data_IF_308028715464
#
_entry.id   IF_308028715464
#
_cell.length_a   1.000
_cell.length_b   1.000
_cell.length_c   1.000
_cell.angle_alpha   90.00
_cell.angle_beta   90.00
_cell.angle_gamma   90.00
#
_symmetry.space_group_name_H-M   'P 1'
#
loop_
_entity.id
_entity.type
_entity.pdbx_description
1 polymer ?
#
# COMPACT_ATOMS: atom_id res chain seq x y z
N UNK A 1 -3.02 18.36 19.58
CA UNK A 1 -2.19 18.63 18.03
C UNK A 1 -2.60 19.90 18.06
N UNK A 2 -1.54 20.90 16.82
CA UNK A 2 -1.60 22.07 16.71
C UNK A 2 -2.62 22.17 16.03
N UNK A 3 -1.92 22.30 14.68
CA UNK A 3 -3.33 22.72 13.61
C UNK A 3 -2.93 21.28 12.53
N UNK A 4 -4.13 20.89 11.86
CA UNK A 4 -4.18 20.16 10.98
C UNK A 4 -5.01 20.03 9.61
N UNK A 5 -4.54 19.66 8.59
CA UNK A 5 -5.09 19.72 6.81
C UNK A 5 -5.53 18.72 6.86
N UNK A 6 -6.96 18.91 6.02
CA UNK A 6 -7.55 17.89 5.04
C UNK A 6 -7.39 18.61 3.69
N UNK A 7 -6.90 17.56 3.17
CA UNK A 7 -6.73 18.25 1.60
C UNK A 7 -7.37 17.17 0.57
N UNK A 8 -7.94 17.37 -0.37
CA UNK A 8 -8.41 16.63 -1.56
C UNK A 8 -8.75 16.92 -2.56
N UNK A 9 -8.86 16.33 -3.92
CA UNK A 9 -9.78 17.23 -4.99
C UNK A 9 -11.38 17.08 -4.68
N UNK A 10 -12.50 18.03 -4.68
CA UNK A 10 -13.37 17.95 -4.49
C UNK A 10 -14.18 16.41 -4.79
N UNK A 11 -15.04 16.51 -3.84
CA UNK A 11 -15.89 14.87 -3.47
C UNK A 11 -14.76 13.49 -2.95
N UNK A 12 -13.41 13.98 -2.86
CA UNK A 12 -12.77 13.42 -2.39
C UNK A 12 -12.77 12.58 -0.66
N UNK A 13 -13.75 13.07 -0.05
CA UNK A 13 -14.30 12.54 1.62
C UNK A 13 -13.53 13.39 2.59
N UNK A 14 -13.04 14.56 2.02
CA UNK A 14 -12.13 15.95 2.81
C UNK A 14 -13.08 15.93 4.24
N UNK A 15 -13.86 16.65 3.76
CA UNK A 15 -15.16 17.23 4.71
C UNK A 15 -15.86 16.00 5.45
N UNK A 16 -16.05 14.68 4.81
CA UNK A 16 -16.55 14.02 5.20
C UNK A 16 -15.79 13.01 6.34
N UNK A 17 -14.57 13.19 6.43
CA UNK A 17 -13.51 12.55 7.16
C UNK A 17 -13.45 13.67 8.21
N UNK A 18 -13.21 14.87 8.28
CA UNK A 18 -13.54 16.34 9.21
C UNK A 18 -14.64 15.74 10.14
N UNK A 19 -15.89 15.78 9.82
CA UNK A 19 -17.12 15.48 10.47
C UNK A 19 -16.99 14.04 10.87
N UNK A 20 -16.36 13.23 10.68
CA UNK A 20 -16.57 11.80 11.18
C UNK A 20 -15.79 11.60 12.65
N UNK A 21 -14.16 11.80 11.81
CA UNK A 21 -13.43 11.26 12.33
C UNK A 21 -12.93 12.53 13.68
N UNK A 22 -13.07 14.06 13.21
CA UNK A 22 -13.05 14.99 14.01
C UNK A 22 -13.90 15.76 14.76
N UNK A 23 -15.24 16.37 13.82
CA UNK A 23 -16.58 17.63 14.90
C UNK A 23 -17.28 15.91 15.26
N UNK A 24 -17.89 15.29 15.09
CA UNK A 24 -18.24 14.09 15.76
C UNK A 24 -17.57 13.86 17.43
N UNK A 25 -16.50 13.42 17.18
CA UNK A 25 -15.65 12.89 18.09
C UNK A 25 -15.72 13.79 19.29
N UNK A 26 -15.47 14.93 19.21
CA UNK A 26 -15.35 16.13 19.70
C UNK A 26 -16.23 16.73 20.51
N UNK A 27 -17.73 16.51 19.87
CA UNK A 27 -18.82 17.13 20.21
C UNK A 27 -19.39 16.18 20.79
N UNK A 28 -19.07 14.98 20.88
CA UNK A 28 -19.16 13.65 21.95
C UNK A 28 -18.27 13.60 23.11
N UNK A 29 -17.34 14.12 22.90
CA UNK A 29 -16.04 14.44 24.28
C UNK A 29 -16.81 15.27 24.94
N UNK A 30 -17.97 16.23 24.86
CA UNK A 30 -17.91 17.32 25.42
C UNK A 30 -17.59 18.73 24.92
N UNK A 31 -16.86 18.78 23.79
CA UNK A 31 -16.17 20.02 23.34
C UNK A 31 -17.14 21.13 22.52
N UNK A 32 -16.77 22.21 23.32
CA UNK A 32 -17.74 22.96 21.63
C UNK A 32 -16.57 22.92 20.31
N UNK A 33 -17.61 22.91 18.99
CA UNK A 33 -17.02 22.55 17.56
C UNK A 33 -17.94 23.86 17.01
N UNK A 34 -16.84 24.72 16.41
CA UNK A 34 -17.69 25.48 15.75
C UNK A 34 -16.74 25.38 13.84
N UNK A 35 -17.89 25.51 13.72
CA UNK A 35 -17.62 24.96 11.94
C UNK A 35 -18.04 25.71 10.92
N UNK A 36 -17.96 25.94 9.56
CA UNK A 36 -18.37 26.63 8.58
C UNK A 36 -18.93 25.47 7.60
N UNK A 37 -18.57 23.99 7.67
CA UNK A 37 -18.78 22.83 7.14
C UNK A 37 -20.35 23.16 6.22
N UNK A 38 -20.31 23.20 5.35
CA UNK A 38 -21.93 23.03 4.38
C UNK A 38 -22.56 22.11 4.32
N UNK A 39 -23.65 21.83 5.24
CA UNK A 39 -24.22 21.02 4.99
C UNK A 39 -24.15 20.05 5.85
N UNK A 40 -23.59 20.31 7.06
CA UNK A 40 -23.74 19.48 8.30
C UNK A 40 -25.01 19.72 8.76
N UNK A 41 -25.23 18.14 9.39
CA UNK A 41 -27.16 18.48 10.03
C UNK A 41 -26.80 18.46 11.55
N UNK A 42 -26.87 19.53 12.33
CA UNK A 42 -26.16 20.10 13.37
C UNK A 42 -27.26 19.14 13.99
N UNK A 43 -28.73 19.35 13.95
CA UNK A 43 -30.09 18.89 15.07
C UNK A 43 -30.25 16.79 14.72
N UNK A 44 -29.48 16.57 13.72
CA UNK A 44 -29.56 15.40 13.67
C UNK A 44 -28.10 14.34 14.18
N UNK A 45 -27.26 14.90 14.45
CA UNK A 45 -26.26 15.08 15.20
C UNK A 45 -26.45 14.36 16.51
N UNK A 46 -26.81 15.74 17.26
CA UNK A 46 -27.51 16.02 18.43
C UNK A 46 -28.67 14.90 19.20
N UNK A 47 -29.64 14.39 18.02
CA UNK A 47 -30.50 13.76 18.27
C UNK A 47 -29.42 12.36 18.24
N UNK A 48 -28.65 11.85 17.64
CA UNK A 48 -28.26 10.75 17.44
C UNK A 48 -27.08 10.25 18.99
N UNK A 49 -26.43 11.54 19.27
CA UNK A 49 -25.95 11.07 20.33
C UNK A 49 -26.35 12.07 21.42
N UNK A 50 -27.47 12.13 22.05
CA UNK A 50 -28.43 12.91 22.92
C UNK A 50 -27.93 12.31 24.73
N UNK A 51 -26.70 11.44 24.86
CA UNK A 51 -25.73 11.90 25.80
C UNK A 51 -24.43 12.92 25.45
N UNK A 52 -24.46 13.19 24.40
CA UNK A 52 -23.05 14.27 24.00
C UNK A 52 -23.50 15.57 25.15
N UNK A 53 -22.13 16.15 26.03
CA UNK A 53 -22.17 17.13 26.22
C UNK A 53 -22.04 18.45 25.40
N UNK A 54 -20.86 18.31 24.33
CA UNK A 54 -20.24 18.83 23.17
C UNK A 54 -21.87 20.29 22.64
N UNK A 55 -21.09 20.88 22.06
CA UNK A 55 -21.71 21.45 21.25
C UNK A 55 -21.80 22.23 19.83
N UNK A 56 -22.31 21.82 18.63
CA UNK A 56 -21.97 22.37 17.37
C UNK A 56 -22.75 23.45 16.73
N UNK A 57 -21.72 24.35 16.64
CA UNK A 57 -21.75 25.98 16.37
C UNK A 57 -21.82 25.93 14.74
N UNK A 58 -22.86 25.86 13.58
CA UNK A 58 -22.22 26.25 12.50
C UNK A 58 -22.72 27.86 12.30
N UNK A 59 -21.44 28.05 11.72
CA UNK A 59 -21.33 29.21 11.08
C UNK A 59 -21.12 30.03 9.18
N UNK A 60 -21.36 30.55 8.75
CA UNK A 60 -21.06 31.45 7.51
C UNK A 60 -19.25 31.63 7.62
N UNK A 61 -19.17 31.79 6.08
CA UNK A 61 -17.60 32.65 5.99
C UNK A 61 -17.52 33.65 5.96
N UNK A 62 -18.58 35.07 5.93
CA UNK A 62 -18.52 36.30 6.33
C UNK A 62 -18.51 36.40 8.22
N UNK A 63 -19.05 35.24 8.87
CA UNK A 63 -19.05 35.19 10.33
C UNK A 63 -17.31 35.00 10.40
N UNK A 64 -16.78 34.35 10.02
CA UNK A 64 -15.47 33.86 10.31
C UNK A 64 -14.10 34.97 9.85
N UNK A 65 -14.84 35.91 8.62
CA UNK A 65 -14.33 36.80 8.24
C UNK A 65 -14.14 37.65 9.28
N UNK A 66 -15.10 38.32 10.61
CA UNK A 66 -14.97 39.41 11.36
C UNK A 66 -13.61 39.37 12.08
N UNK A 67 -13.86 40.10 12.75
CA UNK A 67 -11.87 40.38 13.37
C UNK A 67 -12.03 39.51 15.06
N UNK A 68 -13.42 39.98 15.41
CA UNK A 68 -13.24 39.73 16.46
C UNK A 68 -14.01 38.17 16.92
N UNK A 69 -13.95 37.25 15.43
CA UNK A 69 -14.19 35.49 15.28
C UNK A 69 -12.97 34.70 15.93
N UNK A 70 -11.71 35.00 16.30
CA UNK A 70 -10.87 34.43 16.54
C UNK A 70 -10.30 34.98 17.88
N UNK A 71 -9.81 34.24 19.04
CA UNK A 71 -9.53 34.55 20.49
C UNK A 71 -8.04 35.46 19.67
N UNK A 72 -7.90 36.25 20.61
CA UNK A 72 -6.32 36.78 20.71
C UNK A 72 -5.50 37.51 21.92
N UNK A 73 -4.44 37.45 22.05
CA UNK A 73 -4.17 38.30 23.01
C UNK A 73 -4.26 39.48 23.23
N UNK A 74 -4.83 39.65 24.61
CA UNK A 74 -5.21 40.88 24.77
C UNK A 74 -6.28 41.65 24.34
N UNK A 75 -7.37 40.72 23.42
CA UNK A 75 -8.34 40.65 23.54
C UNK A 75 -9.49 40.12 24.32
N UNK A 76 -10.65 40.50 24.80
CA UNK A 76 -11.89 39.82 25.77
C UNK A 76 -12.98 40.06 24.20
N UNK A 77 -14.03 38.47 24.89
CA UNK A 77 -14.73 38.86 24.12
C UNK A 77 -15.40 38.43 22.46
N UNK A 78 -14.50 37.18 21.97
CA UNK A 78 -14.38 36.88 20.50
C UNK A 78 -15.41 35.85 20.34
N UNK A 79 -15.98 35.71 19.69
CA UNK A 79 -16.80 34.39 19.14
C UNK A 79 -16.50 32.96 19.61
N UNK A 80 -15.54 32.57 18.95
CA UNK A 80 -14.70 31.60 19.11
C UNK A 80 -14.22 31.49 20.76
N UNK A 81 -14.47 30.35 21.50
CA UNK A 81 -14.28 30.59 22.89
C UNK A 81 -12.84 29.45 23.27
N UNK A 82 -12.15 29.71 24.86
CA UNK A 82 -10.86 29.29 24.72
C UNK A 82 -11.67 27.67 24.88
N UNK A 83 -10.43 26.79 24.30
CA UNK A 83 -10.78 25.31 24.31
C UNK A 83 -11.56 25.14 22.94
N UNK A 84 -12.50 25.98 22.26
CA UNK A 84 -13.09 25.36 21.36
C UNK A 84 -12.51 24.74 20.03
N UNK A 85 -13.06 23.80 19.23
CA UNK A 85 -12.30 23.47 18.06
C UNK A 85 -13.23 23.60 17.12
N UNK A 86 -11.93 24.18 16.43
CA UNK A 86 -12.29 25.04 15.16
C UNK A 86 -12.22 24.20 13.57
N UNK A 87 -13.21 24.55 13.19
CA UNK A 87 -12.78 23.16 11.62
C UNK A 87 -13.56 24.19 10.13
N UNK A 88 -12.79 24.94 9.67
CA UNK A 88 -12.71 25.68 8.22
C UNK A 88 -12.85 24.81 7.25
N UNK A 89 -13.76 24.90 6.48
CA UNK A 89 -13.82 24.08 5.15
C UNK A 89 -13.65 25.78 4.56
N UNK A 90 -13.34 24.88 2.97
CA UNK A 90 -12.80 26.27 1.45
C UNK A 90 -11.66 27.22 2.44
N UNK A 91 -10.71 26.67 3.49
CA UNK A 91 -9.89 27.60 4.00
C UNK A 91 -9.19 28.89 3.32
N UNK A 92 -8.94 28.48 2.52
CA UNK A 92 -8.40 29.77 1.00
C UNK A 92 -9.22 30.70 1.46
N UNK A 93 -10.46 30.71 1.53
CA UNK A 93 -11.66 32.24 1.45
C UNK A 93 -11.41 32.70 2.92
N UNK A 94 -10.43 32.22 3.70
CA UNK A 94 -10.35 32.90 4.95
C UNK A 94 -8.85 33.36 5.29
N UNK A 95 -7.93 32.51 4.89
CA UNK A 95 -7.00 32.50 5.05
C UNK A 95 -5.61 32.43 4.00
N UNK A 96 -6.59 32.60 2.28
CA UNK A 96 -5.67 32.53 1.03
C UNK A 96 -4.72 33.27 1.20
N UNK A 97 -4.27 34.63 1.37
CA UNK A 97 -3.12 35.54 1.52
C UNK A 97 -2.66 35.62 2.74
N UNK A 98 -1.47 35.92 2.28
CA UNK A 98 -0.55 36.88 4.14
C UNK A 98 -1.05 37.90 4.05
N UNK A 99 -1.52 38.87 3.42
CA UNK A 99 -1.95 40.25 3.11
C UNK A 99 -3.28 40.43 4.17
N UNK A 100 -3.77 38.95 3.60
CA UNK A 100 -6.00 39.14 4.03
C UNK A 100 -5.52 38.89 5.80
N UNK A 101 -4.81 38.42 6.16
CA UNK A 101 -4.27 37.84 7.52
C UNK A 101 -4.33 38.84 8.44
N UNK A 102 -5.39 39.40 9.08
CA UNK A 102 -5.29 40.22 10.10
C UNK A 102 -4.66 39.81 11.10
N UNK A 103 -4.10 40.83 12.47
CA UNK A 103 -3.38 41.00 13.53
C UNK A 103 -4.07 39.89 14.85
N UNK A 104 -5.10 39.68 14.92
CA UNK A 104 -6.10 38.80 15.80
C UNK A 104 -6.10 37.31 14.88
N UNK A 105 -6.32 37.06 13.86
CA UNK A 105 -5.79 35.86 13.22
C UNK A 105 -4.70 35.48 13.33
N UNK A 106 -3.45 36.30 13.18
CA UNK A 106 -2.04 36.18 13.55
C UNK A 106 -1.63 34.85 14.62
N UNK A 107 -2.39 36.67 15.82
CA UNK A 107 -2.19 35.79 16.48
C UNK A 107 -2.90 34.66 17.57
N UNK A 108 -4.12 33.83 16.62
CA UNK A 108 -4.80 33.12 17.29
C UNK A 108 -3.89 31.70 16.34
N UNK A 109 -3.76 32.06 15.26
CA UNK A 109 -2.57 30.80 14.61
C UNK A 109 -1.62 30.42 15.18
N UNK A 110 -0.73 31.35 15.63
CA UNK A 110 0.68 31.61 16.68
C UNK A 110 0.24 30.81 18.22
N UNK A 111 -0.66 31.36 19.05
CA UNK A 111 -0.84 31.26 19.61
C UNK A 111 -2.06 30.57 20.60
N UNK A 112 -2.72 29.56 19.55
CA UNK A 112 -4.21 29.03 19.88
C UNK A 112 -3.81 27.74 20.53
N UNK A 113 -2.85 27.02 21.41
CA UNK A 113 -2.49 26.21 22.15
C UNK A 113 -2.75 27.28 23.92
N UNK A 114 -2.07 28.31 23.75
CA UNK A 114 -2.33 29.27 25.39
C UNK A 114 -4.36 29.26 25.52
N UNK A 115 -4.86 29.74 24.03
CA UNK A 115 -6.24 29.80 24.38
C UNK A 115 -7.43 28.43 25.00
N UNK A 116 -6.95 28.43 26.23
CA UNK A 116 -7.45 27.07 27.18
C UNK A 116 -8.39 27.45 27.55
N UNK A 117 -9.67 26.31 28.05
CA UNK A 117 -10.96 26.66 28.30
C UNK A 117 -10.66 26.17 30.36
N UNK A 118 -10.59 27.10 30.68
CA UNK A 118 -10.42 27.51 32.34
C UNK A 118 -10.27 26.34 33.50
N UNK A 119 -12.11 25.24 33.13
CA UNK A 119 -12.04 24.19 33.80
C UNK A 119 -11.51 22.96 33.04
N UNK A 120 -11.32 22.58 31.46
CA UNK A 120 -11.13 21.49 31.28
C UNK A 120 -9.44 21.19 31.12
N UNK A 121 -9.01 22.89 30.82
CA UNK A 121 -7.73 22.53 30.74
C UNK A 121 -7.30 22.67 29.19
N UNK A 122 -8.55 22.01 28.18
CA UNK A 122 -8.18 21.80 27.03
C UNK A 122 -8.23 23.02 25.87
N UNK A 123 -7.13 22.84 25.06
CA UNK A 123 -6.82 24.08 24.51
C UNK A 123 -7.42 24.65 22.88
N UNK A 124 -7.68 25.34 22.50
CA UNK A 124 -8.28 25.75 21.18
C UNK A 124 -7.47 24.87 20.06
N UNK A 125 -8.13 24.44 19.41
CA UNK A 125 -7.43 23.53 18.36
C UNK A 125 -7.81 23.93 16.27
N UNK A 126 -7.42 23.87 15.20
CA UNK A 126 -7.45 24.38 14.33
C UNK A 126 -7.61 23.38 13.61
N UNK A 127 -8.38 22.98 12.65
CA UNK A 127 -8.43 21.83 11.16
C UNK A 127 -8.79 22.68 9.94
N UNK A 128 -8.22 22.63 9.08
CA UNK A 128 -8.65 23.38 8.06
C UNK A 128 -8.86 22.42 6.86
N UNK A 129 -9.93 22.50 5.74
CA UNK A 129 -10.47 21.93 4.61
C UNK A 129 -9.95 22.90 3.50
N UNK A 130 -9.46 21.75 2.87
CA UNK A 130 -9.29 22.37 1.84
C UNK A 130 -8.74 21.67 0.65
N UNK A 131 -8.85 21.99 -1.02
CA UNK A 131 -8.35 21.20 -1.91
C UNK A 131 -6.86 21.29 -2.69
N UNK A 132 -6.42 21.86 -1.95
CA UNK A 132 -5.20 22.23 -1.43
C UNK A 132 -4.23 22.82 -0.55
N UNK A 133 -3.08 22.71 -0.20
CA UNK A 133 -2.30 23.80 0.58
C UNK A 133 -1.75 25.14 -0.37
N UNK A 134 -1.74 24.91 -1.67
CA UNK A 134 -0.87 25.80 -2.93
C UNK A 134 -1.33 27.14 -2.53
N UNK A 135 -2.94 27.31 -2.07
CA UNK A 135 -2.99 28.83 -2.34
C UNK A 135 -4.04 28.86 -0.28
N UNK A 136 -3.42 28.49 0.35
CA UNK A 136 -3.22 29.19 2.14
C UNK A 136 -1.77 29.73 1.98
N UNK A 137 -2.25 31.09 2.89
CA UNK A 137 -1.16 31.96 3.09
C UNK A 137 0.11 31.06 3.71
N UNK A 138 1.63 31.51 3.90
CA UNK A 138 2.59 30.76 3.78
C UNK A 138 2.67 30.71 5.72
N UNK A 139 2.00 31.64 6.11
CA UNK A 139 1.96 32.13 7.75
C UNK A 139 1.20 31.00 8.39
N UNK A 140 -0.11 30.31 7.88
CA UNK A 140 -0.93 29.26 8.17
C UNK A 140 0.03 27.70 8.17
N UNK A 141 0.39 27.69 6.81
CA UNK A 141 1.33 26.79 6.37
C UNK A 141 2.29 26.22 7.15
N UNK A 142 3.36 26.82 7.09
CA UNK A 142 4.02 26.84 8.24
C UNK A 142 4.26 26.35 9.70
N UNK A 143 2.60 26.45 10.47
CA UNK A 143 2.05 26.54 11.66
C UNK A 143 1.59 24.63 11.12
N UNK A 144 1.10 23.96 10.22
CA UNK A 144 0.74 22.68 10.33
C UNK A 144 1.02 21.98 10.65
N UNK A 145 0.86 20.80 11.72
CA UNK A 145 1.83 19.90 12.36
C UNK A 145 0.79 18.29 11.20
N UNK A 146 0.00 18.48 10.81
CA UNK A 146 -0.24 17.06 10.03
C UNK A 146 -1.48 17.17 9.01
N UNK A 147 -1.09 16.76 7.86
CA UNK A 147 -1.63 16.89 6.82
C UNK A 147 -2.78 15.37 6.24
N UNK A 148 -3.72 15.48 6.41
CA UNK A 148 -4.59 14.08 5.84
C UNK A 148 -5.16 14.69 4.08
N UNK A 149 -4.63 13.67 3.34
CA UNK A 149 -4.51 13.78 2.23
C UNK A 149 -5.57 12.57 1.30
N UNK A 150 -6.96 13.05 1.00
CA UNK A 150 -8.20 12.51 0.96
C UNK A 150 -7.87 11.92 -1.07
N UNK A 151 -7.99 10.89 -1.10
CA UNK A 151 -7.78 10.06 -2.73
C UNK A 151 -8.79 9.53 -3.02
N UNK A 152 -9.62 9.83 -4.10
CA UNK A 152 -10.89 8.98 -4.80
C UNK A 152 -9.67 7.40 -5.04
N UNK A 153 -10.14 5.90 -4.93
CA UNK A 153 -10.23 5.10 -6.00
C UNK A 153 -11.03 4.76 -7.28
N UNK A 154 -11.69 5.83 -7.63
CA UNK A 154 -12.50 5.62 -8.94
C UNK A 154 -11.52 4.98 -9.57
N UNK A 155 -10.54 5.08 -10.12
CA UNK A 155 -9.66 4.70 -11.31
C UNK A 155 -9.84 2.95 -10.94
N UNK A 156 -10.02 2.59 -10.12
CA UNK A 156 -10.14 0.90 -9.94
C UNK A 156 -11.40 0.87 -9.82
N UNK A 157 -12.39 1.57 -10.01
CA UNK A 157 -13.79 0.95 -9.48
C UNK A 157 -14.17 0.67 -8.63
N UNK A 158 -13.46 0.99 -7.34
CA UNK A 158 -13.84 1.30 -6.19
C UNK A 158 -14.42 3.19 -5.45
N UNK A 159 -15.80 2.64 -6.09
CA UNK A 159 -16.13 4.44 -5.74
C UNK A 159 -16.87 4.41 -4.26
N UNK A 160 -16.70 3.32 -3.47
CA UNK A 160 -17.27 3.40 -1.89
C UNK A 160 -15.95 3.29 -1.28
N UNK A 161 -15.02 3.30 -1.86
CA UNK A 161 -13.67 3.53 -1.19
C UNK A 161 -12.93 4.77 -1.22
N UNK A 162 -12.11 5.24 0.17
CA UNK A 162 -11.16 5.79 -0.60
C UNK A 162 -9.76 5.71 0.34
N UNK A 163 -8.87 6.40 0.36
CA UNK A 163 -7.36 6.51 0.27
C UNK A 163 -7.54 8.26 1.08
N UNK A 164 -6.31 7.47 2.70
CA UNK A 164 -6.37 8.82 3.38
C UNK A 164 -4.62 8.80 3.62
N UNK A 165 -3.54 9.40 2.89
CA UNK A 165 -2.00 9.77 2.97
C UNK A 165 -2.07 10.51 4.29
N UNK A 166 -1.57 10.00 5.11
CA UNK A 166 -1.25 11.08 6.16
C UNK A 166 0.37 11.66 6.23
N UNK A 167 0.38 13.24 6.38
CA UNK A 167 1.84 13.66 5.75
C UNK A 167 2.25 14.21 7.61
N UNK A 168 3.38 14.21 7.96
CA UNK A 168 3.77 15.43 9.03
C UNK A 168 4.12 16.62 8.44
N UNK A 169 3.58 17.10 8.81
CA UNK A 169 3.66 18.91 8.19
C UNK A 169 2.30 19.26 6.85
N UNK A 170 2.94 20.52 6.48
CA UNK A 170 2.54 20.99 5.24
C UNK A 170 2.82 20.38 3.71
N UNK A 171 4.38 19.51 3.95
CA UNK A 171 4.84 19.58 2.88
C UNK A 171 4.78 17.79 2.38
N UNK A 172 4.20 17.91 1.21
CA UNK A 172 3.22 16.24 0.79
C UNK A 172 4.30 15.45 0.04
N UNK A 173 5.88 15.48 0.59
CA UNK A 173 6.59 14.61 -0.29
C UNK A 173 6.70 12.88 0.74
N UNK A 174 7.10 12.29 -0.09
CA UNK A 174 6.94 10.90 0.35
C UNK A 174 8.17 10.39 1.51
N UNK A 175 8.40 11.81 1.41
CA UNK A 175 9.87 11.63 3.10
C UNK A 175 8.90 11.91 3.89
N UNK A 176 8.28 12.87 3.87
CA UNK A 176 6.88 13.29 5.07
C UNK A 176 5.76 12.26 5.06
N UNK A 177 5.63 11.30 4.32
CA UNK A 177 4.56 10.47 4.75
C UNK A 177 4.69 9.50 5.56
N UNK A 178 3.73 10.13 6.72
CA UNK A 178 3.23 8.88 8.00
C UNK A 178 2.99 7.58 7.76
N UNK A 179 1.85 7.56 6.91
CA UNK A 179 0.99 6.43 6.94
C UNK A 179 0.09 6.20 5.50
N UNK A 180 -0.28 5.46 5.20
CA UNK A 180 -1.66 5.20 4.22
C UNK A 180 -2.54 3.82 4.29
N UNK A 181 -3.83 4.86 4.24
CA UNK A 181 -4.51 3.53 4.73
C UNK A 181 -5.95 3.46 3.98
N UNK A 182 -6.49 2.66 3.54
CA UNK A 182 -7.64 2.68 2.72
C UNK A 182 -9.08 2.49 3.78
N UNK A 183 -10.11 3.78 3.25
CA UNK A 183 -10.89 3.09 4.47
C UNK A 183 -12.51 2.88 3.78
N UNK A 184 -13.62 2.70 3.91
CA UNK A 184 -14.78 2.51 3.12
C UNK A 184 -15.75 3.60 3.75
N UNK A 185 -16.59 3.98 2.97
CA UNK A 185 -17.55 5.73 3.06
C UNK A 185 -18.78 4.37 3.96
N UNK A 186 -18.84 4.71 5.29
CA UNK A 186 -19.95 4.59 6.07
C UNK A 186 -21.41 5.23 5.84
N UNK A 187 -22.68 4.92 5.34
CA UNK A 187 -23.91 5.60 4.42
C UNK A 187 -24.39 6.42 5.81
N UNK A 188 -24.49 5.99 7.10
CA UNK A 188 -24.81 6.18 8.35
C UNK A 188 -24.47 7.98 8.55
N UNK A 189 -23.29 8.08 7.95
CA UNK A 189 -22.38 9.51 7.98
C UNK A 189 -23.20 10.85 6.77
N UNK A 190 -23.60 10.05 5.72
CA UNK A 190 -24.43 10.84 4.61
C UNK A 190 -25.72 11.17 5.44
N UNK A 191 -26.27 11.28 6.05
CA UNK A 191 -27.68 11.54 6.89
C UNK A 191 -27.00 12.44 8.13
N UNK A 192 -26.30 12.51 8.42
CA UNK A 192 -25.46 13.59 9.36
C UNK A 192 -24.72 14.94 8.62
N UNK A 193 -24.10 14.25 7.16
CA UNK A 193 -23.42 15.47 6.21
C UNK A 193 -24.14 15.31 5.08
N UNK A 194 -24.24 16.64 4.22
CA UNK A 194 -24.10 16.34 2.38
C UNK A 194 -23.56 17.25 1.86
N UNK A 195 -22.70 17.00 1.25
CA UNK A 195 -22.00 17.69 0.26
C UNK A 195 -22.11 18.58 -0.79
N UNK A 196 -23.31 18.07 -1.16
CA UNK A 196 -24.44 18.29 -2.54
C UNK A 196 -25.52 19.03 -2.39
N UNK A 197 -26.19 20.21 -2.67
CA UNK A 197 -27.21 21.34 -3.04
C UNK A 197 -27.30 20.51 -4.24
N UNK A 198 -27.93 19.17 -4.34
CA UNK A 198 -28.80 18.58 -5.20
C UNK A 198 -28.99 16.77 -5.02
N UNK A 199 -30.32 16.87 -5.30
CA UNK A 199 -30.86 15.38 -4.92
C UNK A 199 -29.88 14.10 -6.03
N UNK A 200 -29.11 14.60 -6.73
CA UNK A 200 -28.50 13.62 -7.93
C UNK A 200 -27.30 14.25 -8.81
N UNK A 201 -26.37 14.96 -7.74
CA UNK A 201 -25.40 15.38 -8.91
C UNK A 201 -24.11 14.00 -9.39
N UNK A 202 -24.86 13.37 -10.21
CA UNK A 202 -23.36 12.33 -10.56
C UNK A 202 -22.43 12.86 -11.72
N UNK A 203 -21.15 12.91 -10.34
CA UNK A 203 -20.21 13.37 -11.29
C UNK A 203 -19.36 12.19 -12.58
N UNK A 204 -20.27 12.51 -13.83
CA UNK A 204 -19.76 11.95 -14.90
C UNK A 204 -18.42 12.10 -15.18
N UNK A 205 -17.86 10.89 -15.27
CA UNK A 205 -16.46 10.46 -16.12
C UNK A 205 -16.60 11.08 -17.08
N UNK A 206 -15.68 12.30 -17.28
CA UNK A 206 -15.51 12.82 -18.41
C UNK A 206 -14.55 12.23 -19.56
N UNK A 207 -13.69 11.54 -19.42
CA UNK A 207 -12.94 10.45 -19.77
C UNK A 207 -12.54 8.99 -19.32
N UNK A 208 -12.81 7.62 -20.38
CA UNK A 208 -12.70 6.57 -20.10
C UNK A 208 -11.38 6.31 -19.75
N UNK A 209 -10.52 6.87 -20.11
CA UNK A 209 -8.81 6.69 -20.24
C UNK A 209 -8.35 6.66 -18.48
N UNK A 210 -9.27 7.39 -17.53
CA UNK A 210 -9.14 7.07 -16.42
C UNK A 210 -9.17 5.62 -15.40
N UNK A 211 -9.88 4.66 -16.20
CA UNK A 211 -10.29 3.75 -15.38
C UNK A 211 -9.00 2.95 -15.91
N UNK A 212 -8.72 2.39 -14.85
CA UNK A 212 -7.38 1.36 -15.15
C UNK A 212 -7.87 -0.18 -15.87
N UNK A 213 -9.45 -0.55 -15.79
CA UNK A 213 -9.89 -1.80 -16.47
C UNK A 213 -9.95 -1.59 -17.71
N UNK A 214 -9.70 -0.05 -18.73
CA UNK A 214 -9.96 0.27 -19.85
C UNK A 214 -8.74 0.39 -20.68
N UNK A 215 -7.53 -0.42 -20.07
CA UNK A 215 -5.87 -0.06 -20.32
C UNK A 215 -5.66 -1.49 -21.08
N UNK A 216 -5.30 -1.01 -22.64
CA UNK A 216 -5.36 -2.45 -23.72
C UNK A 216 -4.12 -3.40 -22.78
N UNK A 217 -2.92 -2.71 -22.00
CA UNK A 217 -2.34 -3.87 -20.98
C UNK A 217 -3.13 -4.98 -20.07
N UNK A 218 -4.05 -4.25 -19.16
CA UNK A 218 -4.78 -5.06 -18.61
C UNK A 218 -5.42 -5.87 -18.84
N UNK A 219 -6.52 -5.54 -20.04
CA UNK A 219 -7.22 -6.49 -20.78
C UNK A 219 -6.42 -7.96 -21.57
N UNK A 220 -5.33 -7.53 -22.10
CA UNK A 220 -4.07 -8.49 -22.49
C UNK A 220 -3.75 -9.51 -21.65
N UNK A 221 -3.27 -9.02 -20.91
CA UNK A 221 -3.08 -10.27 -19.47
C UNK A 221 -3.94 -10.68 -18.72
N UNK A 222 -5.27 -9.79 -18.58
CA UNK A 222 -6.29 -10.66 -17.81
C UNK A 222 -6.80 -11.82 -18.99
N UNK A 223 -6.41 -11.90 -20.27
CA UNK A 223 -6.72 -12.87 -21.28
C UNK A 223 -5.03 -13.64 -20.86
N UNK A 224 -4.38 -13.94 -20.82
CA UNK A 224 -3.02 -14.31 -21.34
C UNK A 224 -2.66 -15.14 -19.94
N UNK A 225 -3.13 -14.56 -18.50
CA UNK A 225 -2.87 -15.13 -17.50
C UNK A 225 -3.99 -16.75 -17.66
N UNK A 226 -4.79 -16.58 -17.77
CA UNK A 226 -5.96 -17.78 -17.66
C UNK A 226 -5.60 -19.18 -18.91
N UNK A 227 -4.87 -18.52 -20.10
CA UNK A 227 -4.90 -18.80 -20.98
C UNK A 227 -3.72 -19.67 -20.94
N UNK A 228 -2.68 -19.30 -19.53
CA UNK A 228 -1.24 -19.90 -19.60
C UNK A 228 -1.14 -21.11 -18.08
N UNK A 229 -2.45 -20.72 -17.63
CA UNK A 229 -2.95 -21.38 -16.55
C UNK A 229 -3.42 -22.69 -17.03
N UNK A 230 -4.22 -22.51 -17.96
CA UNK A 230 -5.28 -23.90 -18.79
C UNK A 230 -4.08 -24.38 -19.43
N UNK A 231 -3.30 -23.92 -20.24
CA UNK A 231 -2.30 -24.46 -21.19
C UNK A 231 -1.14 -25.27 -20.10
N UNK A 232 -0.62 -24.51 -18.92
CA UNK A 232 0.64 -25.04 -17.47
C UNK A 232 -0.81 -26.58 -17.41
N UNK A 233 -2.19 -26.42 -16.98
CA UNK A 233 -2.84 -27.39 -16.47
C UNK A 233 -2.57 -28.97 -17.77
N UNK A 234 -3.40 -28.72 -18.71
CA UNK A 234 -2.77 -29.12 -19.99
C UNK A 234 -1.48 -30.15 -20.11
N UNK A 235 -0.26 -28.99 -20.16
CA UNK A 235 1.00 -30.18 -20.18
C UNK A 235 1.30 -30.70 -19.04
N UNK A 236 0.53 -30.45 -17.59
CA UNK A 236 0.67 -31.34 -16.34
C UNK A 236 -0.17 -32.39 -16.90
N UNK A 237 -1.06 -32.43 -16.83
CA UNK A 237 -2.15 -33.52 -17.35
C UNK A 237 -1.47 -34.33 -18.25
N UNK A 238 -1.23 -33.72 -19.31
CA UNK A 238 -0.73 -34.62 -20.65
C UNK A 238 0.68 -35.59 -20.12
N UNK A 239 1.71 -34.47 -19.23
CA UNK A 239 2.70 -35.25 -18.92
C UNK A 239 2.34 -36.38 -17.69
N UNK A 240 1.18 -36.57 -17.31
CA UNK A 240 0.78 -37.36 -16.16
C UNK A 240 0.22 -38.68 -16.72
N UNK A 241 -0.32 -38.15 -17.77
CA UNK A 241 -1.27 -39.12 -18.41
C UNK A 241 -0.28 -40.09 -19.54
N UNK A 242 0.63 -39.81 -19.94
CA UNK A 242 1.76 -40.43 -21.16
C UNK A 242 2.63 -40.83 -20.47
N UNK A 243 3.11 -40.49 -18.92
CA UNK A 243 4.18 -41.64 -18.18
C UNK A 243 3.33 -42.53 -17.49
N UNK A 244 2.00 -42.44 -17.10
CA UNK A 244 1.44 -43.97 -16.50
C UNK A 244 0.96 -44.82 -17.60
N UNK A 245 1.19 -44.85 -18.75
CA UNK A 245 0.64 -45.90 -19.49
C UNK A 245 2.13 -46.89 -19.50
N UNK A 246 2.29 -47.63 -19.10
CA UNK A 246 2.23 -49.17 -19.28
C UNK A 246 2.31 -49.80 -20.82
N UNK A 247 3.35 -49.62 -21.88
CA UNK A 247 2.80 -50.09 -22.89
C UNK A 247 3.57 -52.12 -22.83
N UNK A 248 2.35 -52.72 -23.08
CA UNK A 248 2.01 -54.12 -22.84
C UNK A 248 3.41 -54.64 -23.92
N UNK A 249 4.21 -55.23 -22.63
CA UNK A 249 5.30 -56.13 -23.19
C UNK A 249 5.12 -56.83 -24.94
N UNK A 250 5.82 -56.70 -25.98
CA UNK A 250 5.45 -57.96 -27.07
C UNK A 250 6.13 -59.35 -26.31
N UNK A 251 5.02 -60.18 -26.05
CA UNK A 251 5.41 -61.34 -26.16
C UNK A 251 6.79 -62.17 -26.88
N UNK A 252 7.70 -62.83 -26.33
CA UNK A 252 8.65 -63.10 -26.74
C UNK A 252 8.56 -64.93 -27.23
N UNK A 253 8.25 -64.66 -28.38
CA UNK A 253 8.06 -65.87 -29.35
C UNK A 253 9.54 -67.37 -28.69
N UNK A 254 9.13 -67.72 -28.19
CA UNK A 254 10.31 -68.73 -28.19
C UNK A 254 11.08 -69.57 -29.36
N UNK A 255 11.84 -69.37 -30.24
CA UNK A 255 12.18 -69.76 -31.08
C UNK A 255 13.20 -71.05 -30.90
N UNK A 256 13.53 -72.17 -30.81
CA UNK A 256 14.13 -72.80 -30.94
C UNK A 256 15.59 -72.86 -30.66
N UNK A 257 16.43 -73.48 -30.17
CA UNK A 257 18.02 -73.38 -30.30
C UNK A 257 18.82 -74.96 -30.86
N UNK A 258 18.63 -75.33 -32.09
CA UNK A 258 19.51 -76.35 -32.20
C UNK A 258 19.31 -76.56 -33.77
N UNK A 259 20.66 -75.69 -34.29
CA UNK A 259 21.03 -76.28 -35.21
C UNK A 259 22.41 -75.86 -36.11
N UNK A 260 23.24 -76.68 -35.38
CA UNK A 260 24.68 -76.67 -36.16
C UNK A 260 25.42 -75.63 -36.71
N UNK A 261 26.73 -75.39 -35.74
CA UNK A 261 27.68 -74.68 -35.97
C UNK A 261 27.98 -75.61 -37.05
N UNK A 262 28.92 -75.40 -37.99
CA UNK A 262 29.97 -75.74 -38.66
C UNK A 262 30.15 -74.87 -40.04
N UNK A 263 30.50 -73.51 -40.44
CA UNK A 263 31.25 -73.02 -41.02
C UNK A 263 31.95 -71.97 -40.62
N UNK A 264 33.72 -72.03 -40.66
CA UNK A 264 34.37 -71.05 -40.35
C UNK A 264 34.71 -70.51 -40.92
N UNK A 265 35.32 -68.70 -41.22
CA UNK A 265 36.29 -67.87 -41.41
C UNK A 265 35.67 -67.00 -42.39
N UNK A 266 35.96 -65.61 -42.35
CA UNK A 266 36.99 -64.92 -42.06
C UNK A 266 36.79 -63.51 -42.19
N UNK A 267 36.68 -62.42 -41.42
CA UNK A 267 37.13 -61.38 -41.82
C UNK A 267 37.41 -60.24 -40.55
N UNK A 268 38.16 -60.32 -39.45
CA UNK A 268 38.62 -59.20 -38.45
C UNK A 268 39.10 -57.99 -39.00
N UNK A 269 38.72 -57.06 -38.72
CA UNK A 269 39.10 -55.90 -38.87
C UNK A 269 39.03 -54.81 -37.41
N UNK A 270 40.22 -54.20 -37.12
CA UNK A 270 40.26 -54.00 -35.60
C UNK A 270 39.85 -52.43 -35.38
N UNK A 271 39.82 -52.35 -34.11
CA UNK A 271 38.66 -51.04 -33.48
C UNK A 271 40.12 -50.14 -33.56
N UNK A 272 40.12 -48.75 -33.62
CA UNK A 272 40.68 -47.56 -33.21
C UNK A 272 40.06 -47.84 -31.36
N UNK A 273 40.80 -47.55 -30.29
CA UNK A 273 40.27 -46.95 -29.08
C UNK A 273 40.04 -45.60 -29.11
N UNK A 274 39.11 -45.13 -28.67
CA UNK A 274 38.20 -44.00 -28.10
C UNK A 274 39.01 -43.62 -26.61
N UNK A 275 39.41 -43.10 -25.92
CA UNK A 275 39.89 -42.78 -24.25
C UNK A 275 38.15 -42.74 -23.70
N UNK A 276 38.39 -43.56 -22.28
CA UNK A 276 37.60 -43.39 -21.30
C UNK A 276 37.21 -41.88 -20.84
N UNK A 277 36.23 -41.20 -20.95
CA UNK A 277 36.17 -40.62 -20.57
C UNK A 277 35.75 -40.35 -18.83
N UNK A 278 36.32 -39.18 -18.04
CA UNK A 278 36.79 -39.66 -16.58
C UNK A 278 34.76 -39.79 -15.87
N UNK A 279 34.91 -40.50 -15.33
CA UNK A 279 33.37 -40.81 -14.52
C UNK A 279 32.40 -39.46 -14.10
N UNK A 280 32.21 -39.27 -13.62
CA UNK A 280 31.22 -37.82 -12.98
C UNK A 280 31.09 -38.23 -11.71
N UNK A 281 31.70 -37.50 -10.83
CA UNK A 281 31.66 -37.93 -9.25
C UNK A 281 30.24 -38.04 -9.12
N UNK A 282 30.39 -38.70 -7.93
CA UNK A 282 28.86 -38.91 -7.35
C UNK A 282 28.39 -38.23 -6.48
N UNK A 283 26.87 -38.28 -6.32
CA UNK A 283 26.15 -36.90 -5.66
C UNK A 283 26.38 -36.82 -4.29
N UNK A 284 26.21 -35.98 -3.42
CA UNK A 284 26.74 -35.56 -2.40
C UNK A 284 25.43 -35.93 -1.83
N UNK A 285 25.65 -37.15 -0.23
CA UNK A 285 24.74 -37.51 0.51
C UNK A 285 24.48 -36.51 1.64
N UNK A 286 25.25 -35.83 1.77
CA UNK A 286 25.84 -35.00 2.93
C UNK A 286 25.26 -33.66 2.61
N UNK A 287 25.58 -32.70 1.82
CA UNK A 287 26.00 -31.68 1.49
C UNK A 287 24.87 -31.04 0.59
N UNK A 288 24.19 -29.65 0.95
CA UNK A 288 23.19 -29.22 -0.16
C UNK A 288 23.46 -27.66 0.04
N UNK A 289 23.37 -27.45 -1.26
CA UNK A 289 23.71 -25.51 -1.48
C UNK A 289 22.34 -24.54 -0.62
N UNK A 290 22.72 -24.01 0.51
CA UNK A 290 21.36 -23.56 0.91
C UNK A 290 21.60 -22.26 0.31
N UNK A 291 22.77 -21.74 -0.31
CA UNK A 291 22.46 -19.75 -0.79
C UNK A 291 23.47 -19.23 -0.98
N UNK A 292 23.45 -18.01 -1.39
CA UNK A 292 24.98 -17.25 -1.61
C UNK A 292 25.17 -16.05 -0.55
N UNK A 293 26.38 -15.86 -0.37
CA UNK A 293 26.41 -14.31 0.41
C UNK A 293 27.57 -14.01 0.02
N UNK A 294 27.67 -12.51 -0.06
CA UNK A 294 29.08 -11.48 -0.60
C UNK A 294 29.65 -10.90 0.92
N UNK A 295 30.71 -11.10 1.35
CA UNK A 295 31.28 -10.41 2.39
C UNK A 295 32.62 -9.98 1.63
N UNK A 296 33.27 -8.60 2.41
CA UNK A 296 34.26 -8.05 1.92
C UNK A 296 34.51 -7.99 0.41
N UNK A 297 33.89 -8.08 -0.36
CA UNK A 297 33.86 -7.80 -1.92
C UNK A 297 33.85 -9.61 -2.45
N UNK A 298 33.72 -10.46 -1.41
CA UNK A 298 34.26 -12.09 -1.97
C UNK A 298 32.79 -12.89 -1.99
N UNK A 299 32.44 -13.36 -3.07
CA UNK A 299 31.11 -14.09 -3.37
C UNK A 299 31.64 -15.86 -2.74
N UNK A 300 30.50 -15.92 -1.87
CA UNK A 300 30.64 -17.68 -1.35
C UNK A 300 29.44 -18.36 -1.59
N UNK A 301 29.67 -19.63 -1.78
CA UNK A 301 28.29 -20.46 -1.86
C UNK A 301 28.00 -20.83 -0.23
N UNK A 302 27.10 -21.07 0.20
CA UNK A 302 27.15 -21.22 1.76
C UNK A 302 25.84 -23.30 1.49
N UNK A 303 26.43 -24.06 1.83
CA UNK A 303 26.44 -24.92 2.68
C UNK A 303 25.76 -25.52 3.53
N UNK A 304 24.73 -25.95 3.55
CA UNK A 304 24.13 -26.97 4.79
C UNK A 304 24.37 -28.33 5.22
N UNK A 305 24.71 -29.17 5.52
CA UNK A 305 23.76 -30.46 6.26
C UNK A 305 22.91 -30.93 7.12
N UNK A 306 22.40 -32.12 6.94
CA UNK A 306 20.98 -32.61 7.79
C UNK A 306 21.16 -32.03 9.22
N UNK A 307 22.63 -31.57 9.88
CA UNK A 307 22.34 -31.72 11.11
C UNK A 307 22.68 -30.02 11.29
N UNK A 308 22.11 -29.31 10.20
CA UNK A 308 22.25 -27.57 10.40
C UNK A 308 23.63 -26.49 10.72
N UNK A 309 24.76 -27.63 9.75
CA UNK A 309 26.28 -27.30 10.07
C UNK A 309 26.56 -26.25 8.88
N UNK A 310 26.88 -25.36 8.89
CA UNK A 310 27.08 -24.35 7.63
C UNK A 310 28.45 -24.16 7.38
N UNK A 311 28.74 -24.19 6.38
CA UNK A 311 30.07 -24.26 5.48
C UNK A 311 30.32 -23.59 4.32
N UNK A 312 31.10 -22.75 3.98
CA UNK A 312 31.06 -21.21 3.19
C UNK A 312 32.60 -21.74 2.30
N UNK A 313 32.04 -21.67 0.99
CA UNK A 313 33.31 -22.63 0.15
C UNK A 313 33.64 -20.61 -1.06
N UNK A 314 34.50 -20.31 -1.92
CA UNK A 314 34.37 -19.47 -2.44
C UNK A 314 33.46 -19.91 -3.82
N UNK A 315 33.22 -18.87 -3.97
CA UNK A 315 31.72 -18.96 -5.57
C UNK A 315 32.55 -19.41 -6.80
N UNK A 316 34.01 -19.77 -6.71
CA UNK A 316 34.78 -19.54 -8.02
C UNK A 316 34.69 -21.57 -8.12
N UNK A 317 34.93 -22.14 -7.02
CA UNK A 317 34.45 -23.64 -7.04
C UNK A 317 33.43 -24.34 -7.84
N UNK A 318 32.83 -23.67 -8.12
CA UNK A 318 31.20 -23.90 -8.72
C UNK A 318 30.55 -23.54 -9.89
N UNK A 319 30.58 -24.43 -10.70
CA UNK A 319 29.86 -24.24 -12.10
C UNK A 319 28.76 -23.91 -12.07
N UNK A 320 28.40 -23.04 -13.08
CA UNK A 320 26.80 -22.60 -13.18
C UNK A 320 26.54 -22.77 -14.95
N UNK A 321 25.25 -24.01 -15.05
CA UNK A 321 24.77 -24.29 -16.22
C UNK A 321 23.39 -23.73 -16.65
N UNK A 322 23.45 -22.85 -16.49
CA UNK A 322 21.99 -21.73 -16.46
C UNK A 322 20.92 -21.85 -15.28
N UNK A 323 20.30 -22.43 -14.50
CA UNK A 323 19.56 -22.81 -13.42
C UNK A 323 20.06 -23.54 -12.66
N UNK A 324 20.93 -24.48 -13.04
CA UNK A 324 22.15 -25.87 -12.13
C UNK A 324 23.20 -25.01 -11.58
N UNK A 325 23.44 -25.01 -10.53
CA UNK A 325 24.94 -24.69 -10.05
C UNK A 325 25.16 -25.98 -8.98
N UNK A 326 26.40 -26.51 -9.54
CA UNK A 326 26.69 -27.46 -8.58
C UNK A 326 28.47 -27.08 -8.28
N UNK A 327 29.05 -27.68 -7.64
CA UNK A 327 30.47 -27.79 -7.22
C UNK A 327 31.22 -29.00 -6.95
N UNK A 328 32.11 -29.44 -6.82
CA UNK A 328 32.80 -30.87 -6.30
C UNK A 328 33.17 -30.16 -4.82
N UNK A 329 32.68 -31.32 -3.97
CA UNK A 329 32.91 -30.71 -2.26
C UNK A 329 33.67 -32.07 -1.69
N UNK A 330 34.82 -32.29 -1.39
CA UNK A 330 35.55 -33.61 -0.87
C UNK A 330 35.03 -35.10 -1.82
N UNK A 331 35.53 -34.59 -3.18
CA UNK A 331 34.86 -35.90 -4.19
C UNK A 331 33.88 -36.05 -4.70
N UNK A 332 32.65 -35.23 -3.93
CA UNK A 332 31.17 -35.51 -4.29
C UNK A 332 30.46 -33.87 -5.45
N UNK A 333 29.93 -34.38 -6.05
CA UNK A 333 28.63 -33.60 -6.35
C UNK A 333 27.83 -32.67 -5.70
N UNK A 334 27.89 -31.34 -5.47
CA UNK A 334 26.88 -31.21 -4.61
C UNK A 334 26.33 -29.90 -5.49
N UNK A 335 24.81 -30.04 -5.25
CA UNK A 335 23.99 -29.02 -5.82
C UNK A 335 22.75 -28.38 -4.59
N UNK A 336 21.99 -27.54 -5.05
CA UNK A 336 20.45 -27.88 -4.55
C UNK A 336 19.54 -28.62 -3.90
N UNK A 337 19.68 -29.76 -4.79
CA UNK A 337 18.95 -31.19 -4.25
C UNK A 337 19.73 -32.05 -4.09
N UNK A 338 20.73 -31.62 -3.56
CA UNK A 338 21.78 -32.71 -2.67
C UNK A 338 21.87 -32.80 -1.30
N UNK A 339 22.06 -33.84 -0.42
CA UNK A 339 22.43 -33.81 0.75
C UNK A 339 20.80 -34.60 1.98
N UNK A 340 20.83 -34.12 2.90
CA UNK A 340 19.76 -34.52 4.10
C UNK A 340 19.15 -33.06 4.36
N UNK A 341 17.72 -33.84 4.46
CA UNK A 341 16.88 -32.43 4.36
C UNK A 341 17.35 -31.51 6.11
#
# INVERSE_FOLDING_TARGET
MAISAYIGIPGSGKSYEAVCNVIIPAFTSGRRVVTNIYGLQKDKITERYPDATGEIIVVDNDDVLKADFFPFKGGEGSFCQFGDLIVIDEAWRIFGSDKDMTAEKKSFIAEHRHFTHPETGISCDLVIVNQSLSNIARFLKDKIETTYRMRKLKALGLNNHYCIDVYSGHKIYKSNLVTSYRNKYNPDIFELYKSYEGNNGNEKQTDKRQSIWNSGKVRFFLVLFPLMFIGSGWLIYSFFSTFGRSDPSPDLATTDVRDAAMFRSSAATPAPDTPSEPAEPSLSTEWRISGRMTSEGRAFVILVNGAGVLRAVPASSFNYKGMLMSGIIDGERVTLYTGKK
#
